data_IF_700970319867
#
_entry.id   IF_700970319867
#
_cell.length_a   1.000
_cell.length_b   1.000
_cell.length_c   1.000
_cell.angle_alpha   90.00
_cell.angle_beta   90.00
_cell.angle_gamma   90.00
#
_symmetry.space_group_name_H-M   'P 1'
#
loop_
_entity.id
_entity.type
_entity.pdbx_description
1 polymer ?
#
# COMPACT_ATOMS: atom_id res chain seq x y z
N UNK A 1 -10.80 -2.52 -16.17
CA UNK A 1 -12.11 -3.04 -16.11
C UNK A 1 -11.45 -4.32 -14.88
N UNK A 2 -12.51 -4.32 -13.59
CA UNK A 2 -12.26 -5.63 -13.11
C UNK A 2 -11.64 -6.42 -13.34
N UNK A 3 -10.79 -7.88 -12.50
CA UNK A 3 -10.52 -8.86 -13.19
C UNK A 3 -11.96 -9.89 -13.20
N UNK A 4 -12.56 -9.52 -12.33
CA UNK A 4 -13.89 -10.64 -12.30
C UNK A 4 -14.80 -10.07 -13.69
N UNK A 5 -14.79 -8.98 -13.91
CA UNK A 5 -15.69 -8.43 -15.76
C UNK A 5 -14.68 -9.31 -17.01
N UNK A 6 -13.26 -9.13 -16.85
CA UNK A 6 -13.08 -10.00 -17.66
C UNK A 6 -12.88 -11.13 -17.26
N UNK A 7 -13.21 -12.14 -16.41
CA UNK A 7 -13.32 -13.48 -16.08
C UNK A 7 -14.92 -13.79 -16.48
N UNK A 8 -16.06 -12.56 -16.49
CA UNK A 8 -16.88 -12.62 -16.46
C UNK A 8 -17.68 -12.85 -18.45
N UNK A 9 -16.65 -11.79 -18.53
CA UNK A 9 -16.87 -11.97 -20.08
C UNK A 9 -16.17 -12.73 -21.02
N UNK A 10 -14.82 -13.50 -20.43
CA UNK A 10 -14.13 -14.95 -21.00
C UNK A 10 -15.07 -16.12 -20.49
N UNK A 11 -15.71 -15.76 -19.61
CA UNK A 11 -17.08 -17.31 -19.16
C UNK A 11 -18.02 -17.19 -20.20
N UNK A 12 -18.68 -15.82 -20.85
CA UNK A 12 -19.51 -15.51 -21.38
C UNK A 12 -19.35 -15.86 -23.28
N UNK A 13 -18.15 -15.64 -23.38
CA UNK A 13 -17.45 -15.77 -24.97
C UNK A 13 -17.13 -17.40 -24.77
N UNK A 14 -16.76 -18.03 -24.19
CA UNK A 14 -16.39 -19.60 -23.89
C UNK A 14 -17.54 -20.09 -23.94
N UNK A 15 -18.76 -19.50 -23.36
CA UNK A 15 -20.18 -20.75 -23.40
C UNK A 15 -20.96 -20.20 -24.54
N UNK A 16 -20.54 -19.01 -25.30
CA UNK A 16 -21.04 -18.55 -26.94
C UNK A 16 -20.37 -19.36 -27.80
N UNK A 17 -19.40 -20.15 -27.58
CA UNK A 17 -18.39 -20.85 -28.21
C UNK A 17 -19.29 -22.06 -28.21
N UNK A 18 -19.10 -22.87 -27.31
CA UNK A 18 -19.40 -24.34 -26.71
C UNK A 18 -21.26 -24.67 -27.35
N UNK A 19 -22.34 -23.60 -27.42
CA UNK A 19 -22.98 -23.62 -27.91
C UNK A 19 -23.35 -23.15 -29.48
N UNK A 20 -22.02 -23.13 -30.30
CA UNK A 20 -21.93 -22.92 -31.63
C UNK A 20 -21.52 -24.04 -32.34
N UNK A 21 -20.34 -24.28 -31.12
CA UNK A 21 -19.88 -25.76 -31.24
C UNK A 21 -20.70 -27.31 -31.31
N UNK A 22 -21.84 -27.12 -30.19
CA UNK A 22 -22.93 -28.06 -30.14
C UNK A 22 -23.74 -28.06 -31.03
N UNK A 23 -24.27 -26.94 -31.56
CA UNK A 23 -25.34 -26.59 -32.86
C UNK A 23 -24.16 -27.21 -34.18
N UNK A 24 -23.15 -27.04 -34.33
CA UNK A 24 -22.50 -27.69 -35.40
C UNK A 24 -22.16 -29.16 -35.69
N UNK A 25 -22.56 -29.41 -34.11
CA UNK A 25 -22.41 -31.11 -34.06
C UNK A 25 -20.71 -31.36 -33.80
N UNK A 26 -19.87 -30.79 -33.04
CA UNK A 26 -18.67 -30.51 -33.18
C UNK A 26 -18.16 -31.23 -31.31
N UNK A 27 -19.56 -30.67 -30.69
CA UNK A 27 -19.64 -31.60 -29.27
C UNK A 27 -20.93 -31.71 -28.91
N UNK A 28 -20.72 -33.32 -27.99
CA UNK A 28 -21.87 -33.65 -27.91
C UNK A 28 -22.11 -34.27 -26.22
N UNK A 29 -23.43 -34.67 -26.18
CA UNK A 29 -23.57 -34.42 -24.62
C UNK A 29 -23.40 -35.84 -24.32
N UNK A 30 -22.34 -35.35 -22.97
CA UNK A 30 -21.60 -37.01 -22.59
C UNK A 30 -20.23 -37.16 -21.38
N UNK A 31 -19.63 -38.05 -21.65
CA UNK A 31 -18.55 -37.87 -21.10
C UNK A 31 -17.43 -37.40 -22.48
N UNK A 32 -16.56 -36.53 -21.95
CA UNK A 32 -15.59 -36.03 -22.83
C UNK A 32 -14.37 -37.06 -22.72
N UNK A 33 -14.12 -37.92 -23.70
CA UNK A 33 -12.46 -38.71 -24.07
C UNK A 33 -11.31 -37.73 -24.93
N UNK A 34 -10.53 -36.82 -24.13
CA UNK A 34 -9.80 -35.90 -24.26
C UNK A 34 -9.16 -37.14 -25.93
N UNK A 35 -8.72 -36.50 -26.77
CA UNK A 35 -8.12 -36.85 -28.16
C UNK A 35 -6.41 -36.59 -27.40
N UNK A 36 -5.97 -38.01 -27.30
CA UNK A 36 -4.50 -37.92 -27.14
C UNK A 36 -3.26 -37.64 -27.97
N UNK A 37 -3.03 -35.97 -27.97
CA UNK A 37 -2.03 -35.77 -28.67
C UNK A 37 -0.52 -35.90 -28.24
N UNK A 38 0.49 -36.77 -27.96
CA UNK A 38 1.27 -36.43 -27.23
C UNK A 38 1.85 -37.60 -26.39
N UNK A 39 3.05 -37.75 -26.12
CA UNK A 39 3.85 -38.56 -24.94
C UNK A 39 4.29 -37.54 -23.72
N UNK A 40 3.03 -37.82 -22.79
CA UNK A 40 3.83 -37.27 -21.39
C UNK A 40 3.29 -37.68 -20.36
N UNK A 41 3.60 -38.41 -19.18
CA UNK A 41 3.23 -39.31 -18.71
C UNK A 41 2.86 -38.96 -16.95
N UNK A 42 2.08 -38.16 -17.20
CA UNK A 42 1.19 -37.69 -16.08
C UNK A 42 -0.20 -37.38 -15.95
N UNK A 43 -1.03 -38.43 -16.67
CA UNK A 43 -2.27 -38.93 -17.06
C UNK A 43 -3.34 -39.04 -16.31
N UNK A 44 -3.51 -37.97 -15.32
CA UNK A 44 -4.91 -37.89 -14.75
C UNK A 44 -6.08 -37.57 -15.61
N UNK A 45 -7.19 -38.77 -15.58
CA UNK A 45 -8.17 -39.12 -16.12
C UNK A 45 -9.20 -37.88 -15.78
N UNK A 46 -8.71 -36.79 -16.90
CA UNK A 46 -9.57 -36.09 -16.63
C UNK A 46 -11.36 -36.14 -16.79
N UNK A 47 -11.86 -36.22 -15.95
CA UNK A 47 -13.60 -36.43 -15.54
C UNK A 47 -14.24 -35.27 -16.16
N UNK A 48 -14.46 -34.87 -17.52
CA UNK A 48 -15.47 -33.85 -18.12
C UNK A 48 -16.37 -34.59 -18.97
N UNK A 49 -17.38 -33.85 -18.75
CA UNK A 49 -19.01 -33.83 -18.98
C UNK A 49 -19.34 -32.57 -19.83
N UNK A 50 -19.92 -33.12 -21.01
CA UNK A 50 -20.58 -31.97 -21.94
C UNK A 50 -22.66 -32.52 -21.24
N UNK A 51 -23.09 -31.06 -20.74
CA UNK A 51 -24.44 -31.71 -19.89
C UNK A 51 -24.87 -30.23 -20.72
N UNK A 52 -26.49 -30.15 -20.22
CA UNK A 52 -27.48 -29.00 -20.46
C UNK A 52 -27.16 -28.29 -19.31
N UNK A 53 -27.56 -27.30 -19.17
CA UNK A 53 -27.59 -26.44 -17.86
C UNK A 53 -29.15 -26.11 -17.51
N UNK A 54 -29.56 -25.71 -16.42
CA UNK A 54 -30.91 -25.22 -16.26
C UNK A 54 -31.91 -24.51 -17.44
N UNK A 55 -31.11 -23.59 -18.02
CA UNK A 55 -31.51 -22.90 -19.02
C UNK A 55 -31.15 -23.79 -20.35
N UNK A 56 -31.16 -24.99 -20.82
CA UNK A 56 -30.88 -25.62 -21.67
C UNK A 56 -29.90 -25.31 -22.50
N UNK A 57 -28.93 -24.67 -22.42
CA UNK A 57 -27.82 -23.85 -22.56
C UNK A 57 -26.36 -25.24 -22.38
N UNK A 58 -25.56 -25.78 -23.40
CA UNK A 58 -24.79 -26.78 -23.27
C UNK A 58 -23.40 -26.12 -22.44
N UNK A 59 -22.90 -26.83 -21.44
CA UNK A 59 -21.87 -26.60 -20.61
C UNK A 59 -20.94 -27.83 -20.41
N UNK A 60 -19.65 -26.99 -20.36
CA UNK A 60 -19.11 -28.43 -20.31
C UNK A 60 -18.65 -28.22 -19.08
N UNK A 61 -18.21 -29.25 -18.17
CA UNK A 61 -17.84 -29.53 -16.51
C UNK A 61 -17.07 -30.03 -16.17
N UNK A 62 -16.05 -30.34 -15.02
CA UNK A 62 -15.21 -31.07 -14.62
C UNK A 62 -15.28 -30.88 -13.25
N UNK A 63 -15.30 -32.52 -12.16
CA UNK A 63 -15.42 -32.41 -10.63
C UNK A 63 -14.34 -31.39 -10.10
N UNK A 64 -14.32 -30.79 -9.26
CA UNK A 64 -13.64 -30.11 -8.72
C UNK A 64 -12.11 -31.41 -7.47
N UNK A 65 -11.39 -31.77 -8.14
CA UNK A 65 -10.81 -32.89 -7.06
C UNK A 65 -10.30 -32.13 -5.90
N UNK A 66 -10.76 -31.03 -5.17
CA UNK A 66 -10.34 -30.78 -4.03
C UNK A 66 -12.08 -30.52 -3.35
N UNK A 67 -13.00 -29.97 -3.87
CA UNK A 67 -14.25 -29.81 -3.22
C UNK A 67 -15.33 -31.07 -4.02
N UNK A 68 -14.93 -31.48 -4.81
CA UNK A 68 -16.20 -32.87 -5.49
C UNK A 68 -16.99 -32.16 -5.69
N UNK A 69 -17.11 -30.79 -6.04
CA UNK A 69 -18.13 -30.45 -7.31
C UNK A 69 -17.75 -29.99 -8.23
N UNK A 70 -19.01 -30.74 -9.01
CA UNK A 70 -18.83 -30.02 -10.29
C UNK A 70 -19.17 -28.91 -10.72
N UNK A 71 -18.15 -28.62 -11.88
CA UNK A 71 -18.05 -26.82 -12.17
C UNK A 71 -17.71 -26.44 -13.49
N UNK A 72 -18.50 -25.32 -13.92
CA UNK A 72 -18.11 -25.20 -15.81
C UNK A 72 -16.32 -25.11 -15.80
N UNK A 73 -15.86 -25.49 -16.74
CA UNK A 73 -14.47 -25.47 -16.90
C UNK A 73 -14.22 -23.72 -17.51
N UNK A 74 -14.51 -22.68 -17.03
CA UNK A 74 -14.47 -21.80 -17.13
C UNK A 74 -13.59 -20.94 -16.20
N UNK A 75 -12.56 -19.49 -16.86
CA UNK A 75 -11.97 -18.75 -16.17
C UNK A 75 -12.70 -17.86 -14.64
N UNK A 76 -13.94 -18.25 -14.64
CA UNK A 76 -14.56 -18.11 -13.50
C UNK A 76 -14.52 -18.80 -12.31
N UNK A 77 -14.43 -19.76 -12.85
CA UNK A 77 -14.19 -21.36 -11.77
C UNK A 77 -12.98 -21.62 -11.62
N UNK A 78 -12.28 -21.94 -12.47
CA UNK A 78 -10.92 -22.46 -12.26
C UNK A 78 -10.03 -21.23 -12.87
N UNK A 79 -8.39 -21.29 -12.28
CA UNK A 79 -7.25 -20.41 -12.65
C UNK A 79 -6.64 -21.35 -13.81
N UNK A 80 -6.68 -20.22 -14.73
CA UNK A 80 -5.78 -20.38 -16.09
C UNK A 80 -4.64 -20.52 -16.10
N UNK A 81 -3.68 -20.10 -15.22
CA UNK A 81 -2.42 -19.63 -14.89
C UNK A 81 -1.69 -20.58 -13.55
N UNK A 82 -0.88 -21.45 -14.37
CA UNK A 82 0.32 -22.03 -13.53
C UNK A 82 1.18 -20.59 -13.47
N UNK A 83 1.95 -20.08 -12.76
CA UNK A 83 2.73 -19.27 -12.47
C UNK A 83 2.55 -17.86 -12.90
N UNK A 84 1.24 -17.08 -13.27
CA UNK A 84 1.37 -15.38 -13.42
C UNK A 84 1.79 -15.24 -14.77
N UNK A 85 2.08 -16.05 -15.60
CA UNK A 85 2.11 -15.75 -16.99
C UNK A 85 1.88 -15.05 -17.96
N UNK A 86 0.31 -15.09 -17.27
CA UNK A 86 -0.80 -14.19 -18.56
C UNK A 86 -1.52 -14.95 -19.59
N UNK A 87 -1.38 -16.24 -19.63
CA UNK A 87 -1.62 -16.85 -20.60
C UNK A 87 -3.44 -17.33 -20.27
N UNK A 88 -4.34 -17.35 -21.54
CA UNK A 88 -5.61 -17.73 -21.32
C UNK A 88 -5.95 -18.61 -21.52
N UNK A 89 -7.00 -19.42 -21.28
CA UNK A 89 -7.59 -20.82 -20.94
C UNK A 89 -7.24 -21.51 -21.74
N UNK A 90 -6.83 -21.06 -23.17
CA UNK A 90 -6.93 -21.60 -24.62
C UNK A 90 -5.26 -20.93 -24.82
N UNK A 91 -3.87 -22.02 -24.65
CA UNK A 91 -3.31 -21.31 -25.63
C UNK A 91 -3.65 -20.60 -26.72
N UNK A 92 -3.41 -19.92 -27.45
CA UNK A 92 -4.04 -19.34 -28.72
C UNK A 92 -3.24 -20.07 -29.74
N UNK A 93 -2.10 -19.99 -29.59
CA UNK A 93 -1.52 -20.45 -30.38
C UNK A 93 -1.14 -22.29 -30.77
N UNK A 94 -1.40 -22.72 -29.70
CA UNK A 94 -1.02 -24.09 -29.39
C UNK A 94 -2.55 -24.95 -29.39
N UNK A 95 -3.71 -24.22 -28.86
CA UNK A 95 -5.10 -24.83 -28.89
C UNK A 95 -5.36 -25.12 -27.62
N UNK A 96 -3.81 -26.10 -27.00
CA UNK A 96 -4.23 -26.71 -25.43
C UNK A 96 -4.84 -25.64 -24.52
N UNK A 97 -5.67 -26.65 -23.84
CA UNK A 97 -6.07 -26.08 -22.95
C UNK A 97 -5.40 -25.70 -21.17
N UNK A 98 -5.18 -25.18 -20.72
CA UNK A 98 -4.40 -24.90 -19.67
C UNK A 98 -4.92 -24.56 -18.20
N UNK A 99 -5.85 -25.56 -18.12
CA UNK A 99 -7.14 -25.34 -16.82
C UNK A 99 -6.11 -26.34 -15.67
N UNK A 100 -6.04 -25.84 -14.50
CA UNK A 100 -5.50 -26.44 -13.52
C UNK A 100 -6.55 -26.98 -12.39
N UNK A 101 -6.98 -28.28 -12.26
CA UNK A 101 -7.71 -29.06 -11.31
C UNK A 101 -6.99 -30.32 -10.74
N UNK A 102 -6.36 -29.88 -9.62
CA UNK A 102 -5.50 -31.04 -8.55
C UNK A 102 -6.22 -31.14 -7.40
N UNK A 103 -5.56 -32.02 -6.59
CA UNK A 103 -5.75 -31.41 -4.94
C UNK A 103 -5.35 -30.52 -4.74
N UNK A 104 -4.00 -30.08 -4.64
CA UNK A 104 -3.80 -28.92 -4.45
C UNK A 104 -4.30 -27.67 -4.99
N UNK A 105 -4.24 -27.90 -6.21
CA UNK A 105 -4.65 -26.45 -7.11
C UNK A 105 -6.34 -26.78 -7.58
N UNK A 106 -7.12 -26.36 -6.87
CA UNK A 106 -8.65 -27.21 -7.13
C UNK A 106 -9.43 -25.47 -8.44
N UNK A 107 -10.58 -25.71 -7.88
CA UNK A 107 -11.68 -24.52 -8.19
C UNK A 107 -11.42 -23.08 -7.94
N UNK A 108 -11.49 -22.33 -8.38
CA UNK A 108 -11.61 -20.65 -7.23
C UNK A 108 -11.68 -20.80 -6.40
N UNK A 109 -13.42 -21.45 -5.84
CA UNK A 109 -13.83 -21.20 -4.62
C UNK A 109 -12.85 -21.85 -3.63
N UNK A 110 -12.33 -23.07 -3.74
CA UNK A 110 -11.22 -23.39 -3.47
C UNK A 110 -10.34 -23.05 -2.93
N UNK A 111 -9.30 -22.29 -3.68
CA UNK A 111 -8.10 -21.08 -4.08
C UNK A 111 -8.47 -20.37 -3.09
N UNK A 112 -9.76 -19.47 -3.11
CA UNK A 112 -10.48 -18.72 -2.38
C UNK A 112 -10.21 -18.89 -0.73
N UNK A 113 -10.34 -20.15 -0.66
CA UNK A 113 -10.42 -20.43 1.01
C UNK A 113 -9.28 -20.97 1.46
N UNK A 114 -8.37 -21.72 0.27
CA UNK A 114 -6.86 -22.36 0.93
C UNK A 114 -6.22 -20.37 1.65
N UNK A 115 -6.09 -19.65 0.59
CA UNK A 115 -5.85 -18.26 0.81
C UNK A 115 -6.17 -17.96 1.57
N UNK A 116 -7.54 -17.68 1.98
CA UNK A 116 -8.08 -17.78 3.67
C UNK A 116 -7.97 -18.37 5.01
N UNK A 117 -7.35 -19.65 4.62
CA UNK A 117 -6.93 -20.66 5.88
C UNK A 117 -5.50 -20.35 5.76
N UNK A 118 -4.63 -20.16 4.84
CA UNK A 118 -3.27 -19.45 4.24
C UNK A 118 -2.81 -18.39 5.33
N UNK A 119 -3.65 -17.18 5.25
CA UNK A 119 -3.75 -16.50 5.79
C UNK A 119 -3.87 -16.03 7.50
N UNK A 120 -4.32 -17.12 7.84
CA UNK A 120 -4.51 -17.51 9.22
C UNK A 120 -4.07 -18.29 10.39
N UNK A 121 -2.57 -19.30 9.43
CA UNK A 121 -1.45 -19.73 10.33
C UNK A 121 -0.51 -18.68 10.57
N UNK A 122 -0.50 -18.58 11.81
CA UNK A 122 0.40 -17.16 12.50
C UNK A 122 2.17 -17.81 12.24
N UNK A 123 2.23 -18.75 12.24
CA UNK A 123 3.96 -19.21 11.12
C UNK A 123 4.09 -18.78 9.91
N UNK A 124 2.52 -19.20 9.12
CA UNK A 124 3.12 -18.65 7.75
C UNK A 124 3.08 -16.73 7.63
N UNK A 125 2.21 -16.58 8.74
CA UNK A 125 2.45 -14.71 8.91
C UNK A 125 3.92 -14.42 8.89
N UNK A 126 4.31 -14.79 10.14
CA UNK A 126 5.79 -14.71 10.60
C UNK A 126 6.83 -14.76 9.56
N UNK A 127 6.66 -16.20 8.90
CA UNK A 127 7.21 -16.59 7.50
C UNK A 127 7.63 -15.83 6.46
N UNK A 128 6.41 -15.02 6.22
CA UNK A 128 6.30 -14.26 5.04
C UNK A 128 6.71 -12.85 5.62
N UNK A 129 6.66 -12.21 7.03
CA UNK A 129 6.98 -10.95 7.46
C UNK A 129 8.66 -11.30 7.58
N UNK A 130 9.43 -12.48 7.91
CA UNK A 130 11.00 -12.92 8.02
C UNK A 130 11.67 -13.16 6.89
N UNK A 131 10.68 -13.46 5.25
CA UNK A 131 11.01 -13.51 3.87
C UNK A 131 12.15 -12.25 3.93
N UNK A 132 11.79 -11.26 3.84
CA UNK A 132 12.27 -9.80 3.41
C UNK A 132 13.76 -9.80 4.55
N UNK A 133 13.84 -10.67 5.41
CA UNK A 133 14.87 -10.27 6.40
C UNK A 133 15.62 -11.02 6.66
N UNK A 134 16.73 -11.92 5.96
CA UNK A 134 17.37 -12.88 5.30
C UNK A 134 18.47 -13.41 6.85
N UNK A 135 19.20 -12.65 7.22
CA UNK A 135 19.51 -12.74 8.83
C UNK A 135 18.65 -12.66 10.34
N UNK A 136 17.39 -12.32 10.08
CA UNK A 136 16.71 -12.78 11.36
C UNK A 136 15.53 -14.00 11.01
N UNK A 137 15.82 -14.61 12.17
CA UNK A 137 15.11 -16.10 12.38
C UNK A 137 14.26 -16.08 12.83
N UNK A 138 13.47 -17.38 13.06
CA UNK A 138 12.09 -17.44 13.61
C UNK A 138 12.44 -17.21 14.95
N UNK A 139 13.74 -17.97 15.47
CA UNK A 139 14.10 -17.96 17.11
C UNK A 139 13.88 -16.63 17.08
N UNK A 140 14.91 -15.68 16.54
CA UNK A 140 15.29 -14.04 17.15
C UNK A 140 13.80 -13.89 17.51
N UNK A 141 12.52 -13.94 16.27
CA UNK A 141 11.57 -13.38 16.05
C UNK A 141 10.80 -13.75 17.20
N UNK A 142 10.84 -15.21 17.66
CA UNK A 142 9.78 -15.58 18.87
C UNK A 142 10.62 -15.14 20.46
N UNK A 143 11.86 -14.65 20.47
CA UNK A 143 12.39 -14.19 21.46
C UNK A 143 12.07 -12.57 21.51
N UNK A 144 11.30 -12.10 20.93
CA UNK A 144 11.27 -10.42 20.70
C UNK A 144 9.80 -10.53 21.37
N UNK A 145 9.72 -9.81 22.48
CA UNK A 145 8.49 -9.13 22.93
C UNK A 145 7.04 -8.22 22.29
N UNK A 146 6.11 -9.12 22.18
CA UNK A 146 5.14 -8.77 21.37
C UNK A 146 4.81 -7.46 21.91
N UNK A 147 5.12 -6.38 22.04
CA UNK A 147 4.70 -5.01 22.22
C UNK A 147 5.48 -4.42 21.33
N UNK A 148 4.83 -3.13 21.15
CA UNK A 148 5.73 -2.20 20.43
C UNK A 148 7.41 -1.52 20.80
N UNK A 149 7.83 -1.49 20.06
CA UNK A 149 9.00 -0.55 21.07
C UNK A 149 9.25 0.97 21.13
N UNK A 150 8.55 1.36 20.09
CA UNK A 150 7.96 3.16 20.42
C UNK A 150 6.68 3.19 21.43
N UNK A 151 5.44 2.57 21.29
CA UNK A 151 4.42 2.76 21.92
C UNK A 151 4.57 1.86 23.23
N UNK A 152 4.67 0.73 23.28
CA UNK A 152 4.60 -0.45 23.87
C UNK A 152 2.74 -0.78 23.84
N UNK A 153 2.39 -0.68 22.93
CA UNK A 153 1.19 -0.93 22.71
C UNK A 153 1.28 -2.56 22.13
N UNK A 154 0.55 -3.51 22.12
CA UNK A 154 0.09 -4.93 22.05
C UNK A 154 0.46 -5.09 20.56
N UNK A 155 1.46 -5.97 19.93
CA UNK A 155 1.66 -6.23 18.42
C UNK A 155 0.99 -7.28 18.44
N UNK A 156 0.02 -6.81 16.95
CA UNK A 156 -0.58 -8.27 16.27
C UNK A 156 -0.36 -8.64 15.05
N UNK A 157 -0.50 -10.88 15.34
CA UNK A 157 0.42 -11.27 14.54
C UNK A 157 -0.49 -11.52 12.82
N UNK A 158 -1.51 -10.56 12.62
CA UNK A 158 -3.00 -10.96 11.72
C UNK A 158 -2.48 -9.36 10.50
N UNK A 159 -2.85 -10.19 9.70
CA UNK A 159 -2.83 -9.12 8.34
C UNK A 159 -4.20 -8.09 8.04
N UNK A 160 -4.34 -7.00 8.31
CA UNK A 160 -5.31 -5.43 8.35
C UNK A 160 -6.00 -5.90 9.40
N UNK A 161 -5.00 -5.90 10.55
CA UNK A 161 -5.69 -5.23 11.72
C UNK A 161 -4.31 -3.99 12.44
N UNK A 162 -5.34 -3.62 12.85
CA UNK A 162 -4.43 -1.72 13.69
C UNK A 162 -3.16 -2.52 14.61
N UNK A 163 -2.01 -2.01 15.07
CA UNK A 163 -1.31 -2.65 15.34
C UNK A 163 -0.23 -3.70 15.08
N UNK A 164 -0.32 -3.81 13.46
CA UNK A 164 0.18 -5.29 13.45
C UNK A 164 1.39 -5.07 13.16
N UNK A 165 2.46 -6.45 13.96
CA UNK A 165 3.83 -6.20 14.00
C UNK A 165 4.43 -5.75 13.01
N UNK A 166 5.65 -5.25 12.85
CA UNK A 166 6.05 -4.84 11.73
C UNK A 166 8.18 -5.00 12.52
N UNK A 167 8.68 -4.85 11.74
CA UNK A 167 10.39 -4.94 11.77
C UNK A 167 11.03 -3.39 11.76
N UNK A 168 11.50 -3.03 12.51
CA UNK A 168 12.43 -1.69 12.23
C UNK A 168 13.90 -1.72 12.27
N UNK A 169 15.06 -1.49 11.64
CA UNK A 169 16.34 -1.05 11.72
C UNK A 169 16.75 -0.28 12.33
N UNK A 170 17.08 0.09 13.83
CA UNK A 170 17.84 1.21 14.33
C UNK A 170 18.74 1.01 14.40
N UNK A 171 19.81 0.56 13.43
CA UNK A 171 21.25 0.88 13.39
C UNK A 171 21.83 1.59 12.58
N UNK A 172 23.33 1.59 12.31
CA UNK A 172 23.33 2.95 11.58
C UNK A 172 24.01 2.59 9.82
N UNK A 173 23.44 0.62 9.92
CA UNK A 173 23.59 0.41 8.61
C UNK A 173 21.93 -0.08 8.29
N UNK A 174 21.73 -0.13 7.18
CA UNK A 174 20.51 -1.03 6.27
C UNK A 174 20.47 -2.33 6.61
N UNK A 175 21.32 -3.05 6.77
CA UNK A 175 21.28 -4.36 6.87
C UNK A 175 20.70 -4.88 8.52
N UNK A 176 19.54 -5.59 8.68
CA UNK A 176 18.88 -5.89 9.35
C UNK A 176 19.33 -7.05 10.22
N UNK A 177 20.36 -6.19 10.70
CA UNK A 177 20.38 -7.83 11.93
C UNK A 177 19.63 -8.06 13.13
N UNK A 178 19.75 -9.03 13.91
CA UNK A 178 19.40 -9.38 15.33
C UNK A 178 19.49 -8.66 16.26
N UNK A 179 20.45 -7.28 16.14
CA UNK A 179 21.37 -6.80 16.90
C UNK A 179 20.54 -5.25 16.75
N UNK A 180 20.25 -5.17 15.30
CA UNK A 180 19.71 -3.92 15.35
C UNK A 180 18.44 -3.56 14.34
N UNK A 181 18.23 -4.80 14.88
CA UNK A 181 16.08 -4.92 14.61
C UNK A 181 15.39 -5.24 15.78
N UNK A 182 14.14 -4.29 15.91
CA UNK A 182 13.25 -4.45 16.92
C UNK A 182 11.53 -4.89 16.23
N UNK A 183 10.48 -5.31 17.25
CA UNK A 183 9.67 -5.06 16.80
C UNK A 183 8.66 -3.98 16.73
N UNK A 184 8.18 -3.29 15.77
CA UNK A 184 6.84 -1.97 16.06
C UNK A 184 5.97 -2.41 15.55
N UNK A 185 5.06 -1.46 15.85
CA UNK A 185 3.83 -1.53 14.74
C UNK A 185 4.14 -0.60 13.48
N UNK A 186 3.34 -1.51 12.53
CA UNK A 186 3.60 -1.05 11.22
C UNK A 186 3.57 -0.05 10.75
N UNK A 187 2.35 1.02 11.70
CA UNK A 187 2.04 2.22 12.03
C UNK A 187 3.34 3.48 11.83
N UNK A 188 4.04 2.56 12.64
CA UNK A 188 5.22 3.71 13.18
C UNK A 188 6.51 2.89 11.73
N UNK A 189 6.06 2.12 10.86
CA UNK A 189 6.97 1.79 10.07
C UNK A 189 7.13 2.86 8.98
N UNK A 190 8.41 3.93 8.81
CA UNK A 190 8.32 4.73 7.90
C UNK A 190 8.89 4.20 6.43
N UNK A 191 8.78 4.76 5.58
CA UNK A 191 9.26 4.05 4.43
C UNK A 191 10.42 4.79 4.08
N UNK A 192 10.50 6.12 4.52
CA UNK A 192 12.32 6.65 4.54
C UNK A 192 13.04 6.70 5.41
N UNK A 193 13.40 5.20 5.90
CA UNK A 193 14.29 5.05 6.92
C UNK A 193 15.05 5.96 6.65
N UNK A 194 16.23 6.28 5.77
CA UNK A 194 17.60 7.04 5.33
C UNK A 194 17.13 7.98 6.03
N UNK A 195 16.51 8.86 5.81
CA UNK A 195 15.25 10.66 6.05
C UNK A 195 15.24 10.57 7.31
N UNK A 196 15.05 9.78 8.39
CA UNK A 196 14.46 9.64 9.91
C UNK A 196 15.96 9.00 10.39
N UNK A 197 16.91 9.70 10.78
CA UNK A 197 17.55 9.18 11.86
C UNK A 197 17.17 8.26 13.12
N UNK A 198 17.55 7.07 13.62
CA UNK A 198 17.12 6.65 14.81
C UNK A 198 15.49 6.85 14.92
N UNK A 199 14.24 6.05 14.21
CA UNK A 199 13.08 6.65 14.80
C UNK A 199 12.72 6.26 15.49
N UNK A 200 13.14 5.51 16.95
CA UNK A 200 12.83 5.79 18.24
C UNK A 200 13.09 7.00 18.84
N UNK A 201 13.95 7.44 18.46
CA UNK A 201 14.52 8.73 18.96
C UNK A 201 13.49 9.90 18.67
N UNK A 202 13.10 9.64 17.42
CA UNK A 202 12.34 10.86 16.88
C UNK A 202 10.73 10.89 17.62
N UNK A 203 10.11 9.19 17.46
CA UNK A 203 9.14 9.18 18.37
C UNK A 203 8.70 9.94 19.76
N UNK A 204 10.03 9.41 20.42
CA UNK A 204 10.62 10.22 21.87
C UNK A 204 9.89 11.78 21.91
N UNK A 205 11.25 12.43 20.65
CA UNK A 205 10.72 14.10 20.33
C UNK A 205 9.46 14.19 19.81
N UNK A 206 8.80 13.24 18.83
CA UNK A 206 7.12 13.86 18.34
C UNK A 206 6.63 13.57 19.99
N UNK A 207 6.74 12.95 20.74
CA UNK A 207 5.42 12.54 21.96
C UNK A 207 5.81 13.48 23.27
N UNK A 208 7.20 13.81 22.75
CA UNK A 208 7.22 15.09 24.16
C UNK A 208 6.72 16.35 23.73
N UNK A 209 6.70 16.69 22.15
CA UNK A 209 6.34 18.43 21.43
C UNK A 209 4.49 17.82 20.95
N UNK A 210 4.69 16.68 21.28
CA UNK A 210 2.57 16.27 21.34
C UNK A 210 2.19 16.97 22.96
N UNK A 211 2.95 16.51 23.85
CA UNK A 211 2.71 17.23 25.26
C UNK A 211 2.64 18.86 25.30
N UNK A 212 3.76 19.52 24.89
CA UNK A 212 4.19 20.57 25.04
C UNK A 212 2.97 21.67 24.12
N UNK A 213 2.56 20.88 23.29
CA UNK A 213 0.98 21.55 22.13
C UNK A 213 0.03 21.23 22.79
N UNK A 214 0.02 20.42 23.55
CA UNK A 214 -1.58 20.35 24.43
C UNK A 214 -1.36 21.37 25.44
N UNK A 215 -0.56 21.93 25.99
CA UNK A 215 -0.36 22.79 27.07
C UNK A 215 -0.28 23.77 27.19
N UNK A 216 0.80 24.20 25.70
CA UNK A 216 0.97 25.44 25.08
C UNK A 216 1.14 25.21 24.12
N UNK A 217 -0.19 25.51 22.81
CA UNK A 217 -0.26 25.73 21.66
C UNK A 217 1.32 26.56 21.30
N UNK A 218 2.11 26.36 20.19
CA UNK A 218 3.28 27.39 20.01
C UNK A 218 2.52 27.83 19.47
N UNK A 219 3.31 29.80 18.99
CA UNK A 219 2.69 30.49 17.63
C UNK A 219 3.38 30.76 16.84
N UNK A 220 2.77 30.09 15.62
CA UNK A 220 3.48 29.50 14.49
C UNK A 220 3.36 31.54 13.72
N UNK A 221 2.91 32.75 13.74
CA UNK A 221 3.23 33.37 13.16
C UNK A 221 3.94 34.13 12.06
N UNK A 222 5.25 33.47 12.91
CA UNK A 222 6.49 33.89 12.10
C UNK A 222 7.19 32.95 10.91
N UNK A 223 6.57 31.58 11.30
CA UNK A 223 7.02 30.66 10.30
C UNK A 223 5.44 30.81 9.48
N UNK A 224 4.35 31.16 9.19
CA UNK A 224 3.65 31.76 8.50
C UNK A 224 4.02 32.69 7.56
N UNK A 225 4.54 33.97 8.20
CA UNK A 225 5.76 35.33 7.47
C UNK A 225 6.68 34.17 6.29
N UNK A 226 7.76 33.73 7.11
CA UNK A 226 8.69 32.76 6.37
C UNK A 226 7.91 32.61 5.30
N UNK A 227 6.71 31.41 5.24
CA UNK A 227 6.12 30.72 4.28
C UNK A 227 5.45 31.20 3.59
N UNK A 228 5.05 32.34 3.52
CA UNK A 228 4.64 33.36 2.76
C UNK A 228 5.60 34.11 1.76
N UNK A 229 6.90 34.66 2.36
CA UNK A 229 7.85 35.17 1.88
C UNK A 229 8.84 33.78 0.71
N UNK A 230 9.07 32.54 1.57
CA UNK A 230 8.93 31.62 0.90
C UNK A 230 8.17 31.50 -0.65
N UNK A 231 7.07 31.33 -0.58
CA UNK A 231 5.90 31.25 -1.37
C UNK A 231 6.24 32.11 -2.63
N UNK A 232 6.77 33.26 -2.25
CA UNK A 232 6.56 34.27 -3.26
C UNK A 232 8.00 35.15 -3.95
N UNK A 233 8.94 34.30 -3.63
CA UNK A 233 10.31 34.81 -3.66
C UNK A 233 10.75 33.83 -5.34
N UNK A 234 11.58 34.34 -5.76
CA UNK A 234 12.72 34.19 -6.68
C UNK A 234 12.81 32.76 -6.76
N UNK A 235 13.49 32.00 -7.50
CA UNK A 235 14.28 31.09 -7.29
C UNK A 235 15.70 31.53 -6.72
N UNK A 236 16.05 32.12 -6.86
CA UNK A 236 17.32 32.77 -6.31
C UNK A 236 17.60 33.31 -4.99
N UNK A 237 16.21 34.07 -4.30
CA UNK A 237 15.86 34.10 -3.03
C UNK A 237 15.79 33.26 -2.21
N UNK A 238 15.48 32.24 -2.77
CA UNK A 238 15.36 31.20 -2.26
C UNK A 238 16.63 29.99 -2.32
N UNK A 239 17.67 30.35 -3.04
CA UNK A 239 18.60 30.14 -3.02
C UNK A 239 19.32 29.01 -3.75
N UNK A 240 18.24 28.83 -4.97
CA UNK A 240 18.37 28.01 -6.32
C UNK A 240 19.86 29.00 -6.98
N UNK A 241 20.86 28.77 -6.84
CA UNK A 241 22.39 29.34 -7.31
C UNK A 241 22.43 28.82 -8.73
N UNK A 242 22.55 27.45 -9.16
CA UNK A 242 23.03 26.87 -10.24
C UNK A 242 21.99 27.27 -11.79
N UNK A 243 22.73 27.67 -12.70
CA UNK A 243 22.22 27.99 -14.01
C UNK A 243 21.22 27.07 -14.28
N UNK A 244 20.07 27.44 -15.28
CA UNK A 244 19.01 26.33 -15.60
C UNK A 244 19.19 25.87 -16.37
N UNK A 245 20.37 25.70 -17.32
CA UNK A 245 21.00 25.26 -18.53
C UNK A 245 22.49 25.40 -18.42
N UNK A 246 22.93 24.08 -18.64
CA UNK A 246 24.37 23.78 -19.16
C UNK A 246 24.71 23.47 -20.87
N UNK A 247 26.24 24.04 -20.75
CA UNK A 247 26.44 23.29 -22.14
C UNK A 247 27.13 21.67 -21.97
N UNK A 248 26.85 20.85 -22.92
CA UNK A 248 27.57 18.95 -22.93
C UNK A 248 28.85 19.18 -23.61
N UNK A 249 28.93 18.17 -23.67
CA UNK A 249 30.51 17.48 -24.24
C UNK A 249 29.73 18.15 -25.89
N UNK A 250 28.98 17.70 -26.14
CA UNK A 250 28.50 18.39 -27.87
C UNK A 250 28.39 19.66 -28.53
N UNK A 251 28.68 20.74 -27.44
CA UNK A 251 28.09 21.91 -27.23
C UNK A 251 26.67 22.09 -27.07
N UNK A 252 25.62 21.14 -26.96
CA UNK A 252 24.03 21.32 -26.68
C UNK A 252 24.11 21.92 -25.66
N UNK A 253 23.12 22.57 -25.54
CA UNK A 253 22.27 23.66 -24.50
C UNK A 253 21.59 22.25 -23.82
N UNK A 254 21.61 21.88 -22.59
CA UNK A 254 21.13 20.63 -21.71
C UNK A 254 20.72 21.23 -20.23
N UNK A 255 19.45 21.05 -20.18
CA UNK A 255 18.95 20.60 -18.62
C UNK A 255 19.90 20.92 -17.03
N UNK A 256 20.31 21.75 -16.63
CA UNK A 256 20.91 21.25 -15.39
C UNK A 256 20.60 20.27 -14.32
N UNK A 257 20.78 19.10 -13.87
CA UNK A 257 20.71 18.34 -13.04
C UNK A 257 20.37 19.04 -11.73
N UNK A 258 21.58 19.92 -11.20
CA UNK A 258 22.02 20.79 -9.99
C UNK A 258 21.15 21.46 -9.89
N UNK A 259 20.76 22.46 -11.27
CA UNK A 259 19.58 23.09 -10.80
C UNK A 259 18.16 22.53 -10.81
N UNK A 260 18.09 21.48 -11.37
CA UNK A 260 16.71 20.90 -11.24
C UNK A 260 16.34 20.37 -10.00
N UNK A 261 17.18 19.74 -9.21
CA UNK A 261 17.73 18.86 -7.85
C UNK A 261 17.36 20.31 -6.49
N UNK A 262 18.03 21.24 -6.66
CA UNK A 262 17.91 23.12 -5.84
C UNK A 262 16.49 23.28 -6.32
N UNK A 263 16.25 23.33 -7.59
CA UNK A 263 15.28 24.21 -7.73
C UNK A 263 13.85 23.54 -6.91
N UNK A 264 13.50 21.59 -7.06
CA UNK A 264 12.98 20.73 -6.70
C UNK A 264 13.21 20.94 -4.78
N UNK A 265 13.64 21.24 -4.32
CA UNK A 265 14.00 21.24 -2.85
C UNK A 265 14.08 22.61 -2.18
N UNK A 266 14.46 23.96 -2.77
CA UNK A 266 14.73 24.48 -2.13
C UNK A 266 13.30 25.61 -2.32
N UNK A 267 12.75 25.76 -3.26
CA UNK A 267 11.39 26.62 -3.99
C UNK A 267 9.83 26.27 -3.78
N UNK A 268 9.55 26.68 -2.61
CA UNK A 268 8.42 25.96 -2.26
C UNK A 268 7.54 26.20 -3.53
N UNK A 269 6.83 27.15 -4.22
CA UNK A 269 5.99 26.27 -5.60
C UNK A 269 6.33 25.55 -6.36
N UNK A 270 7.71 25.18 -6.28
CA UNK A 270 8.07 23.98 -7.04
C UNK A 270 8.04 22.30 -5.85
N UNK A 271 7.85 22.31 -5.06
CA UNK A 271 7.92 21.63 -3.55
C UNK A 271 6.55 21.25 -4.24
N UNK A 272 5.50 22.30 -4.12
CA UNK A 272 4.12 22.28 -3.73
C UNK A 272 3.29 21.59 -5.31
N UNK A 273 3.90 21.56 -6.32
CA UNK A 273 3.70 21.38 -7.48
C UNK A 273 4.01 19.66 -7.90
N UNK A 274 5.60 19.68 -6.95
CA UNK A 274 5.92 18.17 -7.09
C UNK A 274 5.17 17.34 -6.35
N UNK A 275 4.43 17.54 -5.04
CA UNK A 275 3.52 17.33 -4.75
C UNK A 275 2.12 16.89 -5.57
N UNK A 276 1.56 17.26 -5.89
CA UNK A 276 0.61 18.12 -6.87
C UNK A 276 0.58 16.63 -8.22
N UNK A 277 1.84 16.70 -8.86
CA UNK A 277 1.51 15.99 -9.44
C UNK A 277 2.20 14.48 -8.94
N UNK A 278 2.73 14.35 -7.77
CA UNK A 278 3.09 12.98 -7.44
C UNK A 278 1.92 12.12 -7.03
N UNK A 279 1.14 12.86 -6.36
CA UNK A 279 -0.06 12.13 -5.45
C UNK A 279 -1.33 12.17 -6.76
N UNK A 280 -1.60 13.24 -8.00
CA UNK A 280 -2.20 12.44 -8.98
C UNK A 280 -1.98 11.31 -10.12
N UNK A 281 -0.68 11.19 -10.04
CA UNK A 281 -0.19 10.07 -10.63
C UNK A 281 -0.32 8.91 -9.95
N UNK A 282 -0.47 9.00 -8.59
CA UNK A 282 -0.86 7.85 -7.25
C UNK A 282 -2.16 7.78 -7.40
N UNK A 283 -3.51 8.93 -7.79
CA UNK A 283 -4.93 8.66 -7.96
C UNK A 283 -5.25 7.98 -8.88
N UNK A 284 -4.20 8.19 -10.13
CA UNK A 284 -4.46 7.97 -11.52
C UNK A 284 -4.18 6.19 -11.14
N UNK A 285 -3.44 5.64 -10.49
CA UNK A 285 -2.99 4.56 -10.53
C UNK A 285 -4.33 3.39 -9.83
N UNK A 286 -4.50 4.14 -8.65
CA UNK A 286 -5.35 3.74 -7.65
C UNK A 286 -6.53 3.24 -8.45
N UNK A 287 -6.93 1.57 -8.18
CA UNK A 287 -8.20 0.97 -9.13
C UNK A 287 -9.34 0.91 -7.80
N UNK A 288 -8.63 0.86 -6.62
CA UNK A 288 -9.70 1.19 -5.46
C UNK A 288 -10.57 2.43 -5.70
N UNK A 289 -10.01 3.49 -6.03
CA UNK A 289 -10.83 4.97 -5.32
C UNK A 289 -12.26 5.14 -6.47
N UNK A 290 -13.01 5.75 -5.96
CA UNK A 290 -14.24 5.77 -6.33
C UNK A 290 -14.50 6.65 -7.18
N UNK A 291 -13.54 8.17 -6.72
CA UNK A 291 -14.32 9.22 -7.21
C UNK A 291 -12.94 9.50 -9.17
N UNK A 292 -13.78 9.70 -10.55
CA UNK A 292 -12.59 10.11 -11.03
C UNK A 292 -12.81 11.47 -11.11
N UNK A 293 -13.71 11.99 -10.44
CA UNK A 293 -14.64 13.74 -10.67
C UNK A 293 -14.35 14.50 -9.99
N UNK A 294 -13.33 14.29 -8.60
CA UNK A 294 -13.05 15.22 -8.06
C UNK A 294 -11.76 16.01 -8.57
N UNK A 295 -12.17 17.97 -7.98
CA UNK A 295 -11.02 18.86 -8.34
C UNK A 295 -9.44 18.22 -7.74
N UNK A 296 -9.01 18.28 -8.80
CA UNK A 296 -7.67 17.65 -8.52
C UNK A 296 -6.76 19.19 -7.48
N UNK A 297 -6.37 18.54 -6.68
CA UNK A 297 -5.14 19.67 -5.97
C UNK A 297 -4.43 20.19 -7.14
N UNK A 298 -4.52 21.94 -6.17
CA UNK A 298 -3.29 22.49 -7.55
C UNK A 298 -2.50 23.29 -6.22
N UNK A 299 -1.38 23.33 -6.66
CA UNK A 299 -0.63 24.45 -6.01
C UNK A 299 -0.53 25.74 -4.96
N UNK A 300 -1.66 26.70 -5.64
CA UNK A 300 -2.66 27.79 -4.92
C UNK A 300 -3.42 27.12 -3.47
N UNK A 301 -4.22 25.91 -3.76
CA UNK A 301 -4.84 25.53 -2.79
C UNK A 301 -4.24 24.73 -1.58
N UNK A 302 -3.24 24.01 -2.06
CA UNK A 302 -2.08 23.75 -1.07
C UNK A 302 -1.20 24.41 -0.09
N UNK A 303 -1.05 25.64 -0.75
CA UNK A 303 -0.41 26.72 0.08
C UNK A 303 -0.86 27.34 0.70
N UNK A 304 -2.78 27.66 0.23
CA UNK A 304 -3.94 28.31 0.99
C UNK A 304 -3.86 27.31 2.14
N UNK A 305 -3.84 26.34 1.78
CA UNK A 305 -4.05 24.75 3.01
C UNK A 305 -2.87 24.98 4.27
N UNK A 306 -1.49 24.89 4.17
CA UNK A 306 -0.51 25.03 4.89
C UNK A 306 -0.78 26.54 5.41
N UNK A 307 -1.12 27.25 4.96
CA UNK A 307 -1.15 28.82 5.71
C UNK A 307 -2.78 28.59 6.58
N UNK A 308 -3.85 27.63 5.93
CA UNK A 308 -4.92 27.87 6.81
C UNK A 308 -4.83 27.04 8.23
N UNK A 309 -3.81 25.67 8.15
CA UNK A 309 -3.55 24.97 8.87
C UNK A 309 -2.37 25.75 9.77
N UNK A 310 -1.74 27.06 9.66
CA UNK A 310 -0.87 27.85 10.75
C UNK A 310 0.32 27.28 10.66
N UNK A 311 0.62 26.55 9.64
CA UNK A 311 2.18 25.81 9.58
C UNK A 311 2.03 24.10 10.70
N UNK A 312 1.03 23.68 10.99
CA UNK A 312 0.82 23.19 11.96
C UNK A 312 0.64 21.81 11.61
N UNK A 313 1.03 20.65 12.34
CA UNK A 313 0.50 19.47 11.73
C UNK A 313 -0.86 18.72 11.95
N UNK A 314 -1.85 18.13 11.21
CA UNK A 314 -2.81 18.86 11.40
C UNK A 314 -3.45 17.76 12.15
N UNK A 315 -2.75 16.32 12.54
CA UNK A 315 -3.09 15.14 13.69
C UNK A 315 -2.25 15.58 15.41
N UNK A 316 -1.32 16.65 14.94
CA UNK A 316 -0.80 16.65 16.62
C UNK A 316 -0.70 18.19 16.63
N UNK A 317 -0.70 19.20 15.98
CA UNK A 317 -0.08 20.35 16.31
C UNK A 317 0.88 20.64 16.48
N UNK A 318 1.45 19.61 16.15
CA UNK A 318 3.23 20.06 16.14
C UNK A 318 3.49 20.92 14.97
N UNK A 319 4.40 21.99 15.30
CA UNK A 319 4.68 22.91 14.11
C UNK A 319 5.43 22.22 13.09
N UNK A 320 5.23 22.37 11.89
CA UNK A 320 5.88 22.02 10.67
C UNK A 320 7.37 22.42 10.22
N UNK A 321 8.39 21.45 10.14
CA UNK A 321 9.50 22.42 9.76
C UNK A 321 9.76 22.67 8.28
N UNK A 322 10.50 23.74 8.14
CA UNK A 322 10.67 24.06 6.61
C UNK A 322 12.22 23.58 5.85
N UNK A 323 12.77 22.87 7.33
CA UNK A 323 14.11 22.22 7.01
C UNK A 323 13.23 20.57 6.27
N UNK A 324 13.72 20.34 5.28
CA UNK A 324 13.77 19.35 4.46
C UNK A 324 13.95 17.52 5.07
N UNK A 325 15.50 17.75 5.56
CA UNK A 325 16.00 16.65 6.13
C UNK A 325 15.81 16.55 7.62
N UNK A 326 14.35 17.72 8.29
CA UNK A 326 13.67 17.35 9.68
C UNK A 326 12.52 16.61 9.59
N UNK A 327 12.25 15.37 10.48
CA UNK A 327 11.09 14.34 10.56
C UNK A 327 10.18 14.95 10.77
N UNK A 328 9.71 16.73 11.31
CA UNK A 328 8.83 17.27 11.22
C UNK A 328 8.21 18.22 10.02
N UNK A 329 9.19 18.19 8.99
CA UNK A 329 8.87 18.43 7.54
C UNK A 329 7.63 18.27 6.84
N UNK A 330 6.99 19.09 5.99
CA UNK A 330 5.47 18.62 6.06
C UNK A 330 5.18 17.47 4.94
N UNK A 331 4.39 16.59 4.89
CA UNK A 331 4.00 16.04 3.83
C UNK A 331 2.08 15.88 3.97
N UNK A 332 2.14 15.64 2.51
CA UNK A 332 0.49 15.21 2.30
C UNK A 332 -0.37 14.23 2.98
N UNK A 333 -1.23 14.13 3.64
CA UNK A 333 -2.03 12.65 4.00
C UNK A 333 -3.33 12.79 3.65
N UNK A 334 -3.73 11.74 3.27
CA UNK A 334 -5.69 11.52 3.47
C UNK A 334 -6.00 10.91 4.55
N UNK A 335 -7.45 11.75 4.53
CA UNK A 335 -7.98 11.76 5.83
C UNK A 335 -8.92 10.29 5.50
N UNK A 336 -9.52 10.14 4.20
CA UNK A 336 -10.00 9.20 4.09
C UNK A 336 -9.07 8.03 2.76
N UNK A 337 -8.95 6.94 3.40
CA UNK A 337 -7.42 6.25 1.93
C UNK A 337 -8.81 5.67 0.56
N UNK A 338 -9.78 5.62 0.94
CA UNK A 338 -10.76 5.18 -0.22
C UNK A 338 -10.70 6.39 -1.49
N UNK A 339 -11.20 7.33 -0.74
CA UNK A 339 -10.85 8.89 -1.95
C UNK A 339 -9.63 9.45 -2.65
N UNK A 340 -9.67 9.72 -3.39
CA UNK A 340 -8.22 11.05 -3.79
C UNK A 340 -8.00 12.04 -3.16
N UNK A 341 -6.96 12.46 -3.22
CA UNK A 341 -6.44 13.56 -2.65
C UNK A 341 -7.32 15.05 -3.25
N UNK A 342 -7.85 15.80 -2.63
CA UNK A 342 -8.43 16.23 -3.16
C UNK A 342 -8.47 17.70 -1.78
N UNK A 343 -9.59 18.70 -1.91
CA UNK A 343 -8.97 19.81 -1.02
C UNK A 343 -9.48 19.20 0.86
N UNK A 344 -10.77 19.11 0.63
CA UNK A 344 -11.06 18.52 2.18
C UNK A 344 -10.62 17.21 1.79
N UNK A 345 -10.20 15.98 1.27
CA UNK A 345 -9.73 14.85 1.92
C UNK A 345 -7.98 15.15 2.15
N UNK A 346 -8.06 16.46 2.48
CA UNK A 346 -5.91 15.80 2.67
C UNK A 346 -5.49 17.14 3.45
N UNK A 347 -4.66 16.85 3.91
CA UNK A 347 -4.16 17.35 5.27
C UNK A 347 -2.47 17.64 5.24
N UNK A 348 -1.74 18.69 5.84
CA UNK A 348 -0.74 18.60 6.00
C UNK A 348 -0.09 17.82 7.36
N UNK A 349 0.73 16.79 7.48
CA UNK A 349 0.95 15.81 8.71
C UNK A 349 2.88 16.26 8.76
N UNK A 350 3.40 16.25 9.79
CA UNK A 350 4.67 15.33 10.14
C UNK A 350 4.76 14.70 9.21
N UNK A 351 5.76 14.41 8.05
CA UNK A 351 6.67 13.34 7.52
C UNK A 351 6.49 11.88 8.07
N UNK A 352 7.20 11.56 9.23
CA UNK A 352 7.30 10.96 10.04
C UNK A 352 6.04 10.13 10.20
N UNK A 353 4.62 10.76 10.49
CA UNK A 353 3.72 10.54 10.57
C UNK A 353 2.95 9.68 9.05
N UNK A 354 3.54 9.73 8.08
CA UNK A 354 3.17 9.43 6.93
C UNK A 354 3.68 8.20 6.74
N UNK A 355 2.97 7.02 7.16
CA UNK A 355 3.41 5.47 6.94
C UNK A 355 2.80 4.90 5.93
N UNK A 356 2.94 3.80 5.71
CA UNK A 356 2.39 2.91 4.87
C UNK A 356 0.85 2.34 5.92
N UNK A 357 1.45 2.23 7.31
CA UNK A 357 0.48 1.86 8.42
C UNK A 357 -0.91 2.78 8.34
N UNK A 358 -0.82 3.84 8.11
CA UNK A 358 -1.94 4.80 8.71
C UNK A 358 -1.91 5.53 9.77
N UNK A 359 -1.37 6.08 10.10
CA UNK A 359 -1.29 6.42 11.68
C UNK A 359 -2.58 8.03 11.10
N UNK A 360 -3.25 8.28 12.73
CA UNK A 360 -4.16 9.17 12.74
C UNK A 360 -4.12 9.86 14.14
N UNK A 361 -4.90 11.00 14.01
CA UNK A 361 -4.72 11.56 15.55
C UNK A 361 -5.30 10.46 16.79
N UNK A 362 -6.42 9.73 16.73
CA UNK A 362 -6.62 8.90 17.68
C UNK A 362 -5.29 7.89 18.13
N UNK A 363 -5.00 7.00 16.79
CA UNK A 363 -4.02 6.11 17.05
C UNK A 363 -2.66 7.02 17.86
N UNK A 364 -2.42 7.88 16.90
CA UNK A 364 -1.24 8.62 18.09
C UNK A 364 -1.43 8.85 18.87
N UNK A 365 -2.71 9.56 19.75
CA UNK A 365 -2.86 9.64 21.43
C UNK A 365 -2.68 8.52 21.97
N UNK A 366 -3.23 7.17 21.73
CA UNK A 366 -3.42 6.09 22.23
C UNK A 366 -1.99 5.40 22.45
N UNK A 367 -1.14 5.52 21.39
CA UNK A 367 0.57 5.59 21.90
C UNK A 367 0.76 6.31 22.48
N UNK A 368 1.33 7.37 22.69
CA UNK A 368 1.42 8.30 23.73
C UNK A 368 0.80 8.32 24.80
N UNK A 369 -0.34 7.76 25.19
CA UNK A 369 -0.35 6.87 26.45
C UNK A 369 0.18 5.58 26.69
N UNK A 370 -0.14 4.27 25.85
CA UNK A 370 0.75 3.73 26.44
C UNK A 370 2.16 3.60 26.31
N UNK A 371 2.97 4.26 25.50
CA UNK A 371 4.78 4.34 25.56
C UNK A 371 5.23 4.71 27.01
N UNK A 372 6.46 4.31 27.11
CA UNK A 372 6.71 4.12 28.35
C UNK A 372 8.60 4.61 28.12
N UNK A 373 8.86 5.84 27.61
CA UNK A 373 9.99 6.86 27.25
C UNK A 373 9.74 8.27 27.66
N UNK A 374 8.58 8.94 27.62
CA UNK A 374 8.53 9.74 28.44
C UNK A 374 7.26 9.78 29.48
N UNK A 375 7.33 10.28 30.47
CA UNK A 375 7.17 10.31 32.04
C UNK A 375 5.61 11.31 31.81
N UNK A 376 4.89 10.53 31.87
CA UNK A 376 3.04 11.36 31.79
C UNK A 376 2.72 11.75 33.44
N UNK A 377 2.48 12.66 33.69
CA UNK A 377 1.99 13.33 34.89
C UNK A 377 0.59 13.30 34.66
N UNK A 378 -0.47 12.75 35.94
CA UNK A 378 -1.59 13.08 35.92
C UNK A 378 -2.51 14.07 34.63
N UNK A 379 -2.10 15.01 34.42
CA UNK A 379 -2.34 16.22 34.36
C UNK A 379 -2.48 16.20 32.56
N UNK A 380 -1.19 15.53 32.25
CA UNK A 380 -1.01 14.83 30.58
C UNK A 380 -1.90 13.84 30.44
N UNK A 381 -1.86 12.69 31.25
CA UNK A 381 -2.94 11.43 31.52
C UNK A 381 -4.70 12.18 30.30
N UNK A 382 -4.88 13.52 31.66
CA UNK A 382 -5.95 13.99 31.96
C UNK A 382 -6.66 14.35 29.97
N UNK A 383 -5.36 15.23 29.71
CA UNK A 383 -5.29 16.27 28.56
C UNK A 383 -5.59 15.69 27.49
N UNK A 384 -5.15 14.18 27.56
CA UNK A 384 -4.92 13.29 26.29
C UNK A 384 -6.49 12.55 26.06
N UNK A 385 -6.60 12.02 27.37
CA UNK A 385 -7.55 11.23 27.29
C UNK A 385 -9.37 12.26 27.06
N UNK A 386 -8.77 13.65 27.34
CA UNK A 386 -10.24 14.44 26.93
C UNK A 386 -9.97 15.19 25.59
N UNK A 387 -9.01 14.53 24.58
CA UNK A 387 -8.77 14.61 23.32
C UNK A 387 -9.23 13.77 22.38
N UNK A 388 -8.93 12.28 23.11
CA UNK A 388 -9.53 11.19 22.65
C UNK A 388 -10.75 11.24 22.55
N UNK A 389 -11.46 11.56 23.36
CA UNK A 389 -13.11 11.66 23.63
C UNK A 389 -14.09 12.64 22.75
N UNK A 390 -13.47 13.71 21.86
CA UNK A 390 -13.43 14.48 21.34
C UNK A 390 -13.31 14.51 19.68
N UNK A 391 -12.76 13.19 19.89
CA UNK A 391 -12.31 12.62 18.48
C UNK A 391 -13.25 12.01 18.21
#
# INVERSE_FOLDING_TARGET
MKREQTYEEDDRLIRKKWNTDYKNGKIKIGNITPNRSGVKTNNEIKNRQVILNSNNEIEIVEMCLRCNKEKPITPKYYHSEYNNSGISNIDKESGKEQICNSPTYGCRECGKEVAKQKGKKIDEYRRILLKKYYLLSLEWYNSQKKNCAISNICLHEENNCDWRVSIQNNGLTNEHTPENCVLIAYEFNVQEQNAIHNLIDCWIDAFSLILQELHHPSDTTESIEYVKKWYNNSTTDNGVTEPSQIINEDNKKIRNPEYSKQYSTKHLRAILNGLCDRYFKMDKKSIKRKEKTSSRLNIKLLFNKLINQEMKCYYTGIPLSTNRDDWRYFSLERLDNTLHHTDDNSVFICRMFNTAGQLNKNKILQALLSQQHIKLSSDDINLINDKLEKI
#
